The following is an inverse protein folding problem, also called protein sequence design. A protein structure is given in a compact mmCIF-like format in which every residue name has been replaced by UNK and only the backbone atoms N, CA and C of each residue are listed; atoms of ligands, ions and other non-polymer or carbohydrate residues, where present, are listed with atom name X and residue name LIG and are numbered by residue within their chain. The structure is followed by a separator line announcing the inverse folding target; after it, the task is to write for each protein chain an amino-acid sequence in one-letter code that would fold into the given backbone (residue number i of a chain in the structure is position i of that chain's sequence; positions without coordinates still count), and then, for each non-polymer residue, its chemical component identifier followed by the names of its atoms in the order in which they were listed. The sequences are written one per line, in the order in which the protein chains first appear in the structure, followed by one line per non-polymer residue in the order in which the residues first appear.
data_IF_978347291429
#
_entry.id   IF_978347291429
#
_cell.length_a   1.000
_cell.length_b   1.000
_cell.length_c   1.000
_cell.angle_alpha   90.00
_cell.angle_beta   90.00
_cell.angle_gamma   90.00
#
_symmetry.space_group_name_H-M   'P 1'
#
loop_
_entity.id
_entity.type
_entity.pdbx_description
1 polymer ?
#
# COMPACT_ATOMS: atom_id res chain seq x y z
N UNK A 1 16.17 -37.76 -35.58
CA UNK A 1 14.97 -38.17 -36.09
C UNK A 1 13.84 -37.14 -35.47
N UNK A 2 13.32 -35.96 -35.90
CA UNK A 2 12.63 -35.72 -34.69
C UNK A 2 11.26 -36.25 -35.07
N UNK A 3 10.85 -36.98 -34.13
CA UNK A 3 9.20 -36.85 -34.11
C UNK A 3 8.15 -36.54 -34.76
N UNK A 4 7.22 -36.53 -35.59
CA UNK A 4 6.17 -35.45 -36.29
C UNK A 4 4.98 -35.65 -34.51
N UNK A 5 5.08 -34.87 -33.62
CA UNK A 5 3.27 -35.17 -32.91
C UNK A 5 2.46 -35.04 -33.69
N UNK A 6 1.50 -35.83 -33.42
CA UNK A 6 0.07 -36.05 -34.09
C UNK A 6 -0.55 -34.72 -33.28
N UNK A 7 -1.39 -34.77 -34.45
CA UNK A 7 -2.65 -33.32 -34.28
C UNK A 7 -3.27 -33.43 -33.16
N UNK A 8 -3.19 -35.10 -32.85
CA UNK A 8 -4.21 -34.88 -31.59
C UNK A 8 -3.13 -34.89 -30.31
N UNK A 9 -1.86 -34.94 -30.00
CA UNK A 9 -1.63 -34.83 -29.35
C UNK A 9 -0.71 -32.94 -29.30
N UNK A 10 -0.84 -32.43 -30.24
CA UNK A 10 -0.92 -31.14 -30.39
C UNK A 10 -2.05 -29.68 -29.57
N UNK A 11 -3.14 -30.68 -30.11
CA UNK A 11 -4.17 -30.19 -29.25
C UNK A 11 -5.17 -30.43 -27.91
N UNK A 12 -4.20 -31.65 -28.07
CA UNK A 12 -4.55 -32.11 -26.14
C UNK A 12 -3.55 -31.22 -25.17
N UNK A 13 -2.23 -30.96 -25.72
CA UNK A 13 -1.26 -30.04 -25.03
C UNK A 13 -1.69 -28.47 -25.20
N UNK A 14 -2.46 -28.09 -26.24
CA UNK A 14 -3.06 -27.07 -26.41
C UNK A 14 -4.38 -26.52 -25.16
N UNK A 15 -4.99 -27.47 -25.28
CA UNK A 15 -6.04 -27.44 -24.17
C UNK A 15 -5.24 -27.90 -22.62
N UNK A 16 -4.62 -28.23 -22.40
CA UNK A 16 -3.95 -28.77 -21.15
C UNK A 16 -3.20 -27.61 -20.46
N UNK A 17 -2.69 -26.69 -21.68
CA UNK A 17 -2.25 -25.59 -21.62
C UNK A 17 -2.93 -24.72 -21.11
N UNK A 18 -4.06 -24.26 -22.01
CA UNK A 18 -5.40 -23.43 -21.44
C UNK A 18 -6.13 -23.48 -20.33
N UNK A 19 -5.98 -25.13 -19.69
CA UNK A 19 -6.71 -25.59 -18.67
C UNK A 19 -5.83 -24.70 -17.65
N UNK A 20 -4.29 -24.94 -17.69
CA UNK A 20 -3.45 -24.90 -16.06
C UNK A 20 -3.83 -23.20 -16.60
N UNK A 21 -3.96 -21.98 -17.80
CA UNK A 21 -3.78 -20.53 -18.01
C UNK A 21 -4.80 -20.61 -17.02
N UNK A 22 -6.11 -21.33 -16.84
CA UNK A 22 -7.25 -20.80 -16.40
C UNK A 22 -7.41 -21.26 -14.90
N UNK A 23 -6.58 -22.00 -14.41
CA UNK A 23 -6.03 -22.22 -13.40
C UNK A 23 -5.40 -21.38 -12.48
N UNK A 24 -4.32 -20.51 -12.92
CA UNK A 24 -3.14 -20.00 -12.45
C UNK A 24 -3.99 -18.58 -12.31
N UNK A 25 -5.07 -18.12 -13.26
CA UNK A 25 -5.71 -17.10 -13.39
C UNK A 25 -7.21 -16.85 -11.90
N UNK A 26 -7.23 -17.90 -12.21
CA UNK A 26 -8.31 -18.47 -11.10
C UNK A 26 -7.62 -18.36 -9.21
N UNK A 27 -6.25 -18.86 -9.47
CA UNK A 27 -5.40 -18.95 -8.33
C UNK A 27 -5.45 -17.33 -7.96
N UNK A 28 -5.42 -16.93 -9.18
CA UNK A 28 -4.09 -15.70 -9.08
C UNK A 28 -5.61 -14.18 -8.05
N UNK A 29 -6.54 -14.58 -8.59
CA UNK A 29 -7.71 -13.64 -8.46
C UNK A 29 -8.13 -14.61 -6.95
N UNK A 30 -8.17 -15.62 -6.75
CA UNK A 30 -8.18 -15.81 -5.25
C UNK A 30 -7.28 -15.23 -4.35
N UNK A 31 -6.09 -15.45 -4.25
CA UNK A 31 -5.33 -14.50 -3.56
C UNK A 31 -5.46 -13.08 -3.90
N UNK A 32 -5.82 -12.56 -4.96
CA UNK A 32 -5.81 -11.37 -5.02
C UNK A 32 -7.24 -10.88 -4.03
N UNK A 33 -8.23 -11.57 -3.78
CA UNK A 33 -9.06 -11.22 -3.04
C UNK A 33 -9.02 -11.52 -1.50
N UNK A 34 -8.30 -12.26 -1.02
CA UNK A 34 -7.37 -12.83 0.38
C UNK A 34 -6.89 -11.72 0.56
N UNK A 35 -5.91 -10.89 0.27
CA UNK A 35 -5.08 -9.41 -0.18
C UNK A 35 -6.11 -8.82 0.09
N UNK A 36 -7.32 -8.33 -0.51
CA UNK A 36 -8.20 -7.35 -0.65
C UNK A 36 -8.84 -7.51 1.03
N UNK A 37 -9.61 -9.12 1.53
CA UNK A 37 -10.33 -8.72 2.20
C UNK A 37 -9.24 -9.08 4.13
N UNK A 38 -7.73 -8.91 3.69
CA UNK A 38 -6.84 -8.90 4.97
C UNK A 38 -6.72 -7.38 4.71
N UNK A 39 -6.61 -6.74 3.84
CA UNK A 39 -6.58 -5.15 3.91
C UNK A 39 -7.57 -4.00 4.43
N UNK A 40 -9.07 -4.85 4.34
CA UNK A 40 -10.04 -4.03 4.53
C UNK A 40 -9.99 -4.69 6.41
N UNK A 41 -9.62 -5.84 6.63
CA UNK A 41 -9.84 -6.49 8.26
C UNK A 41 -9.09 -5.28 8.89
N UNK A 42 -7.82 -4.86 8.19
CA UNK A 42 -6.39 -4.13 8.93
C UNK A 42 -7.09 -2.47 8.76
N UNK A 43 -8.05 -2.12 7.91
CA UNK A 43 -8.24 -0.98 8.27
C UNK A 43 -9.25 -0.52 9.14
N UNK A 44 -8.93 0.51 10.08
CA UNK A 44 -9.82 0.78 11.28
C UNK A 44 -11.13 1.70 10.50
N UNK A 45 -12.06 1.67 11.37
CA UNK A 45 -13.29 2.59 10.55
C UNK A 45 -13.06 4.01 11.92
N UNK A 46 -13.34 5.10 11.36
CA UNK A 46 -12.96 5.78 12.22
C UNK A 46 -14.38 6.13 13.30
N UNK A 47 -14.11 5.79 14.64
CA UNK A 47 -14.49 5.73 16.28
C UNK A 47 -14.61 4.82 16.68
N UNK A 48 -14.44 3.49 15.96
CA UNK A 48 -14.21 2.18 16.59
C UNK A 48 -13.33 1.28 17.31
N UNK A 49 -12.37 2.36 17.35
CA UNK A 49 -11.07 1.95 18.26
C UNK A 49 -10.60 2.97 19.51
N UNK A 50 -10.43 2.55 20.77
CA UNK A 50 -9.42 3.80 21.69
C UNK A 50 -8.33 4.40 21.03
N UNK A 51 -7.67 5.34 20.69
CA UNK A 51 -8.52 6.36 21.34
C UNK A 51 -9.56 6.78 20.28
N UNK A 52 -10.97 6.97 20.97
CA UNK A 52 -12.00 7.53 20.09
C UNK A 52 -11.79 8.80 19.40
N UNK A 53 -11.62 8.90 17.93
CA UNK A 53 -11.24 10.00 17.42
C UNK A 53 -12.45 10.79 16.61
N UNK A 54 -12.65 11.90 16.45
CA UNK A 54 -13.22 12.30 15.50
C UNK A 54 -13.63 11.88 14.32
N UNK A 55 -14.66 11.99 13.66
CA UNK A 55 -14.95 11.71 12.44
C UNK A 55 -14.24 12.18 11.50
N UNK A 56 -13.94 11.25 9.84
CA UNK A 56 -12.93 12.49 9.08
C UNK A 56 -13.46 13.55 8.80
N UNK A 57 -13.22 14.77 8.55
CA UNK A 57 -13.16 15.59 7.87
C UNK A 57 -14.51 16.11 6.87
N UNK A 58 -14.58 14.76 5.73
CA UNK A 58 -15.06 14.47 5.01
C UNK A 58 -15.80 13.11 4.70
N UNK A 59 -16.72 13.11 4.36
CA UNK A 59 -17.59 11.04 3.98
C UNK A 59 -17.65 10.73 5.65
N UNK A 60 -18.33 9.35 5.38
CA UNK A 60 -18.41 8.60 5.98
C UNK A 60 -17.65 7.62 7.20
N UNK A 61 -17.44 7.41 8.35
CA UNK A 61 -16.72 6.05 8.97
C UNK A 61 -16.72 4.97 7.94
N UNK A 62 -15.60 4.30 7.73
CA UNK A 62 -15.61 3.22 6.93
C UNK A 62 -15.65 3.38 5.23
N UNK A 63 -15.58 4.45 4.99
CA UNK A 63 -15.51 5.02 3.46
C UNK A 63 -14.23 4.09 3.22
N UNK A 64 -13.18 4.25 3.87
CA UNK A 64 -11.75 3.86 3.35
C UNK A 64 -11.59 2.35 3.47
N UNK A 65 -12.49 1.96 3.90
CA UNK A 65 -12.22 0.09 4.00
C UNK A 65 -13.30 -0.11 3.17
N UNK A 66 -14.51 0.27 2.91
CA UNK A 66 -15.38 -0.16 2.09
C UNK A 66 -15.05 0.09 0.97
N UNK A 67 -13.88 1.32 0.23
CA UNK A 67 -13.47 1.52 -1.13
C UNK A 67 -12.34 0.88 -1.58
N UNK A 68 -11.81 -0.17 -0.41
CA UNK A 68 -10.67 -1.15 -0.87
C UNK A 68 -11.51 -2.32 -1.57
N UNK A 69 -10.62 -2.58 -3.11
CA UNK A 69 -11.28 -3.77 -4.35
C UNK A 69 -10.25 -4.37 -4.80
N UNK A 70 -10.18 -5.35 -5.45
CA UNK A 70 -9.25 -5.97 -6.74
C UNK A 70 -10.11 -5.30 -7.94
N UNK A 71 -9.23 -4.73 -8.62
CA UNK A 71 -8.60 -3.76 -10.09
C UNK A 71 -8.16 -5.03 -10.92
N UNK A 72 -8.76 -5.70 -11.93
CA UNK A 72 -7.70 -6.06 -12.98
C UNK A 72 -6.98 -4.92 -13.83
N UNK A 73 -5.75 -6.19 -14.22
CA UNK A 73 -4.73 -5.09 -14.85
C UNK A 73 -4.99 -5.44 -16.31
N UNK A 74 -4.49 -4.68 -17.48
CA UNK A 74 -4.02 -5.24 -18.60
C UNK A 74 -2.84 -6.24 -18.86
N UNK A 75 -2.32 -6.61 -18.32
CA UNK A 75 -1.01 -7.78 -17.83
C UNK A 75 -1.76 -8.83 -17.74
N UNK A 76 -2.60 -8.80 -17.44
CA UNK A 76 -3.52 -10.19 -16.40
C UNK A 76 -2.77 -10.02 -14.93
N UNK A 77 -2.11 -9.19 -14.84
CA UNK A 77 -1.95 -8.40 -13.14
C UNK A 77 -3.21 -8.17 -12.24
N UNK A 78 -2.98 -8.42 -11.26
CA UNK A 78 -4.56 -8.44 -10.32
C UNK A 78 -4.29 -6.98 -9.16
N UNK A 79 -4.65 -5.85 -9.08
CA UNK A 79 -4.29 -4.74 -8.31
C UNK A 79 -5.56 -4.96 -6.95
N UNK A 80 -4.84 -4.66 -5.58
CA UNK A 80 -5.84 -4.24 -4.83
C UNK A 80 -5.31 -3.13 -4.50
N UNK A 81 -6.38 -2.23 -4.51
CA UNK A 81 -6.07 -0.56 -4.43
C UNK A 81 -7.43 -0.17 -3.74
N UNK A 82 -7.40 1.03 -3.19
CA UNK A 82 -8.22 2.40 -2.69
C UNK A 82 -8.23 3.51 -3.28
N UNK A 83 -9.56 3.93 -3.58
CA UNK A 83 -9.76 5.18 -4.73
C UNK A 83 -9.76 5.84 -3.64
N UNK A 84 -9.97 5.98 -1.97
CA UNK A 84 -10.48 7.06 -1.11
C UNK A 84 -9.46 7.88 -0.47
N UNK A 85 -9.11 9.19 -0.33
CA UNK A 85 -8.37 9.63 0.03
C UNK A 85 -7.46 9.76 1.22
N UNK A 86 -8.76 8.81 2.03
CA UNK A 86 -8.42 8.75 3.30
C UNK A 86 -7.31 7.31 3.78
N UNK A 87 -7.98 6.60 2.65
CA UNK A 87 -6.70 5.33 3.03
C UNK A 87 -4.86 5.56 2.49
N UNK A 88 -4.79 6.56 1.96
CA UNK A 88 -3.12 7.48 2.06
C UNK A 88 -3.05 8.06 3.51
N UNK A 89 -3.96 8.60 4.78
CA UNK A 89 -3.92 9.10 6.00
C UNK A 89 -4.03 7.58 6.91
N UNK A 90 -4.17 6.69 6.31
CA UNK A 90 -4.58 5.34 7.21
C UNK A 90 -3.04 4.56 7.38
N UNK A 91 -2.90 4.40 5.56
CA UNK A 91 -1.85 3.91 5.51
C UNK A 91 -0.34 4.17 6.16
N UNK A 92 -0.37 5.91 5.87
CA UNK A 92 0.85 6.76 6.62
C UNK A 92 0.84 7.52 7.79
N UNK A 93 -0.03 7.06 8.11
CA UNK A 93 -0.68 8.40 9.63
C UNK A 93 -0.17 9.64 9.27
N UNK A 94 -1.13 10.71 10.20
CA UNK A 94 -1.54 12.17 10.51
C UNK A 94 -1.02 12.56 11.83
N UNK A 95 -0.67 14.16 11.70
CA UNK A 95 -0.59 14.44 13.23
C UNK A 95 -2.47 13.90 14.06
N UNK A 96 -3.35 13.79 13.37
CA UNK A 96 -4.71 13.39 13.83
C UNK A 96 -5.11 11.92 13.81
N UNK A 97 -4.12 10.96 13.42
CA UNK A 97 -4.50 9.66 13.40
C UNK A 97 -2.99 9.12 13.03
N UNK A 98 -2.86 7.95 13.79
CA UNK A 98 -1.60 6.94 14.18
C UNK A 98 -1.40 6.37 12.51
N UNK A 99 -0.47 5.80 12.71
CA UNK A 99 0.18 5.02 11.29
C UNK A 99 -0.62 3.49 11.39
N UNK A 100 -1.49 3.47 10.79
CA UNK A 100 -2.34 1.56 10.89
C UNK A 100 -1.44 0.79 10.11
N UNK A 101 -1.01 1.36 8.53
CA UNK A 101 0.03 0.88 7.39
C UNK A 101 -1.07 -0.71 7.07
N UNK A 102 -2.63 -0.59 6.84
CA UNK A 102 -3.03 -1.75 6.38
C UNK A 102 -2.86 -2.49 5.06
N UNK A 103 -2.05 -1.80 4.02
CA UNK A 103 -1.67 -2.21 2.85
C UNK A 103 -0.07 -2.51 2.90
N UNK A 104 0.65 -1.96 3.57
CA UNK A 104 1.78 -2.45 4.13
C UNK A 104 2.02 -3.74 4.63
N UNK A 105 1.17 -4.07 6.07
CA UNK A 105 1.10 -5.34 6.79
C UNK A 105 0.93 -6.43 5.65
N UNK A 106 -0.60 -6.57 4.98
CA UNK A 106 -0.72 -7.12 4.08
C UNK A 106 0.09 -7.81 2.68
N UNK A 107 0.78 -6.42 2.27
CA UNK A 107 2.18 -6.62 1.81
C UNK A 107 3.31 -7.38 2.17
N UNK A 108 3.61 -6.81 3.55
CA UNK A 108 4.40 -8.21 4.27
C UNK A 108 3.83 -9.26 4.49
N UNK A 109 3.11 -9.60 5.10
CA UNK A 109 2.40 -11.14 4.96
C UNK A 109 2.08 -12.00 4.19
N UNK A 110 2.23 -11.23 2.56
CA UNK A 110 2.12 -12.05 1.61
C UNK A 110 3.42 -11.94 0.90
N UNK A 111 4.59 -11.54 1.27
CA UNK A 111 5.92 -11.61 0.98
C UNK A 111 6.41 -10.81 -0.36
N UNK A 112 5.49 -9.68 -0.51
CA UNK A 112 5.93 -8.99 -1.34
C UNK A 112 7.60 -7.69 -0.45
N UNK A 113 8.34 -7.80 -1.57
CA UNK A 113 9.49 -7.21 -1.20
C UNK A 113 9.43 -5.31 -1.28
N UNK A 114 8.17 -5.06 -1.02
CA UNK A 114 8.13 -3.79 -0.88
C UNK A 114 7.11 -2.95 -0.62
N UNK A 115 6.61 -1.59 -0.01
CA UNK A 115 5.15 -1.21 0.39
C UNK A 115 4.77 -0.71 -0.92
N UNK A 116 3.22 -0.44 -0.41
CA UNK A 116 2.12 0.03 -1.41
C UNK A 116 3.07 1.45 -2.09
N UNK A 117 2.93 1.28 -3.36
CA UNK A 117 2.52 2.59 -4.12
C UNK A 117 1.12 3.86 -3.84
N UNK A 118 1.45 4.99 -3.53
CA UNK A 118 0.99 5.87 -3.30
C UNK A 118 -0.24 6.72 -4.66
N UNK A 119 -1.27 7.12 -4.90
CA UNK A 119 -1.44 8.13 -5.64
C UNK A 119 -2.54 8.68 -5.20
N UNK A 120 -2.14 10.02 -5.48
CA UNK A 120 -3.20 11.17 -5.30
C UNK A 120 -4.26 11.66 -6.12
N UNK A 121 -3.66 11.02 -7.04
CA UNK A 121 -4.85 10.92 -8.83
C UNK A 121 -4.99 9.68 -9.55
N UNK A 122 -5.22 8.69 -8.55
CA UNK A 122 -5.52 7.80 -9.35
C UNK A 122 -4.88 7.08 -10.58
N UNK A 123 -3.72 7.81 -10.58
CA UNK A 123 -2.46 7.20 -11.80
C UNK A 123 -1.43 7.21 -11.40
N UNK A 124 -0.28 6.27 -10.92
CA UNK A 124 1.22 6.29 -10.34
C UNK A 124 1.53 7.22 -11.14
N UNK A 125 1.98 8.32 -10.09
CA UNK A 125 2.37 9.28 -10.93
C UNK A 125 4.25 9.65 -9.68
N UNK A 126 4.76 9.84 -10.29
CA UNK A 126 6.44 9.97 -9.63
C UNK A 126 6.58 10.87 -8.41
N UNK A 127 5.84 11.97 -8.86
CA UNK A 127 5.28 12.40 -7.20
C UNK A 127 4.86 11.81 -5.79
N UNK A 128 3.77 10.70 -6.53
CA UNK A 128 3.95 9.70 -5.00
C UNK A 128 5.12 8.71 -4.97
N UNK A 129 5.45 8.41 -5.92
CA UNK A 129 6.66 7.86 -5.99
C UNK A 129 7.80 8.31 -4.76
N UNK A 130 7.89 9.69 -4.44
CA UNK A 130 8.32 10.81 -3.81
C UNK A 130 7.94 10.54 -2.37
N UNK A 131 6.94 10.47 -1.89
CA UNK A 131 5.81 10.25 -0.96
C UNK A 131 5.96 8.91 -0.47
N UNK A 132 6.20 7.91 -1.38
CA UNK A 132 6.16 6.48 -0.65
C UNK A 132 7.67 6.18 -0.07
N UNK A 133 8.41 6.80 -0.61
CA UNK A 133 10.30 6.35 -0.68
C UNK A 133 10.36 7.72 0.83
N UNK A 134 9.84 8.41 1.29
CA UNK A 134 10.14 9.36 1.98
C UNK A 134 9.29 8.99 3.42
N UNK A 135 8.07 8.48 3.22
CA UNK A 135 7.54 7.29 4.61
C UNK A 135 8.02 6.05 4.53
N UNK A 136 8.64 4.92 3.71
CA UNK A 136 9.32 4.07 3.77
C UNK A 136 11.08 4.68 5.11
N UNK A 137 11.29 5.56 4.26
CA UNK A 137 12.51 6.06 5.03
C UNK A 137 12.08 6.59 6.37
N UNK A 138 10.73 7.15 6.85
CA UNK A 138 10.29 7.10 7.91
C UNK A 138 10.49 5.93 8.99
N UNK A 139 9.60 5.29 8.79
CA UNK A 139 9.45 3.82 9.03
C UNK A 139 10.54 3.17 9.48
N UNK A 140 11.65 3.33 8.59
CA UNK A 140 13.35 2.35 8.79
C UNK A 140 13.93 3.98 9.87
N UNK A 141 13.53 4.74 10.08
CA UNK A 141 14.09 5.90 11.60
C UNK A 141 13.24 5.09 12.79
N UNK A 142 11.86 5.35 12.34
CA UNK A 142 11.13 5.14 13.51
C UNK A 142 11.65 3.10 14.32
N UNK A 143 11.49 2.28 13.44
CA UNK A 143 12.45 0.89 13.49
C UNK A 143 13.77 1.19 14.51
N UNK A 144 14.58 1.63 13.77
CA UNK A 144 15.82 2.17 14.09
C UNK A 144 15.83 2.78 15.60
N UNK A 145 14.76 4.03 15.81
CA UNK A 145 14.60 4.21 17.47
C UNK A 145 14.36 3.43 18.29
N UNK A 146 13.32 2.50 17.76
CA UNK A 146 12.71 1.59 18.91
C UNK A 146 13.71 0.05 19.00
N UNK A 147 14.41 0.06 18.06
CA UNK A 147 15.36 -1.09 18.48
C UNK A 147 16.40 -0.09 19.20
N UNK A 148 17.06 0.81 18.92
CA UNK A 148 18.12 1.61 20.09
C UNK A 148 17.28 1.82 21.63
N UNK A 149 15.67 2.37 21.65
CA UNK A 149 15.42 2.07 22.69
C UNK A 149 15.71 0.89 23.75
N UNK A 150 14.59 0.07 22.93
CA UNK A 150 14.73 -1.67 23.44
C UNK A 150 15.80 -1.94 23.82
N UNK A 151 17.45 -1.75 23.33
CA UNK A 151 18.22 -2.24 23.88
C UNK A 151 19.01 -1.45 24.57
N UNK A 152 18.51 -0.27 25.23
CA UNK A 152 18.96 0.49 26.37
C UNK A 152 20.49 1.22 26.03
N UNK A 153 20.34 1.50 24.31
CA UNK A 153 21.52 2.06 23.66
C UNK A 153 21.77 3.33 24.40
N UNK A 154 23.31 4.05 24.43
CA UNK A 154 23.35 5.24 24.93
C UNK A 154 22.30 6.54 24.90
N UNK A 155 22.36 7.71 25.79
CA UNK A 155 21.34 8.50 25.04
C UNK A 155 21.14 9.44 24.32
N UNK A 156 22.73 9.48 24.00
CA UNK A 156 23.87 10.28 22.60
C UNK A 156 23.27 9.75 21.06
N UNK A 157 22.91 8.07 21.55
CA UNK A 157 22.72 7.41 20.28
C UNK A 157 20.82 7.52 20.37
N UNK A 158 20.15 7.28 21.29
CA UNK A 158 18.53 7.49 20.68
C UNK A 158 18.61 9.00 20.39
N UNK A 159 19.01 10.00 21.11
CA UNK A 159 18.75 11.75 21.14
C UNK A 159 19.19 11.72 19.30
N UNK A 160 20.54 11.48 18.91
CA UNK A 160 20.72 11.30 17.42
C UNK A 160 19.37 10.76 16.56
N UNK A 161 18.65 9.19 16.84
CA UNK A 161 17.69 8.78 16.31
C UNK A 161 16.62 9.39 16.08
N UNK A 162 16.18 10.03 17.40
CA UNK A 162 15.02 11.00 17.45
C UNK A 162 15.16 12.14 16.76
N UNK A 163 16.07 12.72 16.36
CA UNK A 163 16.31 13.99 15.18
C UNK A 163 16.65 13.22 13.74
N UNK A 164 17.00 11.82 13.45
CA UNK A 164 16.60 11.74 12.18
C UNK A 164 14.76 11.24 11.79
N UNK A 165 14.41 10.70 12.94
CA UNK A 165 13.01 10.46 12.67
C UNK A 165 12.34 11.96 12.28
N UNK A 166 12.39 13.30 13.20
CA UNK A 166 11.58 14.25 13.07
C UNK A 166 12.19 15.25 11.60
N UNK A 167 13.42 14.79 11.25
CA UNK A 167 13.98 15.25 9.93
C UNK A 167 13.19 14.46 8.75
N UNK A 168 13.09 13.09 8.87
CA UNK A 168 12.18 12.36 8.26
C UNK A 168 10.79 12.56 8.35
N UNK A 169 10.16 12.95 9.24
CA UNK A 169 8.84 13.36 9.51
C UNK A 169 8.76 14.90 8.70
N UNK A 170 9.67 16.00 9.01
CA UNK A 170 9.92 17.13 7.81
C UNK A 170 9.82 16.60 6.50
N UNK A 171 10.82 15.71 5.89
CA UNK A 171 10.95 15.60 4.82
C UNK A 171 9.46 14.84 4.27
N UNK A 172 8.92 13.93 4.58
CA UNK A 172 7.88 12.81 4.02
C UNK A 172 6.80 14.29 4.24
N UNK A 173 6.36 15.52 5.07
CA UNK A 173 5.60 16.31 4.99
C UNK A 173 5.97 17.51 4.04
N UNK A 174 6.72 17.52 3.48
CA UNK A 174 7.78 18.36 2.41
C UNK A 174 6.94 17.83 0.95
N UNK A 175 6.78 16.08 0.87
CA UNK A 175 6.83 15.53 -0.30
C UNK A 175 5.48 15.48 -0.68
N UNK A 176 4.74 15.29 0.52
CA UNK A 176 3.56 15.52 0.32
C UNK A 176 2.87 17.16 -0.30
N UNK A 177 3.10 18.14 0.60
CA UNK A 177 2.91 19.31 0.00
C UNK A 177 3.21 19.69 -1.92
N UNK A 178 4.44 19.05 -1.74
CA UNK A 178 4.98 18.85 -3.67
C UNK A 178 4.13 18.04 -4.26
N UNK A 179 3.33 17.19 -3.72
CA UNK A 179 2.73 16.11 -4.61
C UNK A 179 1.26 16.34 -4.82
N UNK A 180 0.67 17.71 -4.13
CA UNK A 180 -0.66 18.06 -3.85
C UNK A 180 -0.76 18.63 -5.63
N UNK A 181 -1.66 18.51 -5.77
CA UNK A 181 -2.17 19.43 -7.30
C UNK A 181 -2.09 21.06 -7.10
N UNK A 182 -1.30 21.90 -7.60
CA UNK A 182 -1.23 22.94 -7.24
C UNK A 182 -2.86 23.63 -7.84
N UNK A 183 -3.58 23.93 -7.02
CA UNK A 183 -5.24 24.98 -7.57
C UNK A 183 -4.60 25.13 -8.17
N UNK A 184 -4.96 25.30 -9.83
CA UNK A 184 -4.76 26.08 -11.07
C UNK A 184 -5.96 27.11 -10.66
N UNK A 185 -5.40 28.66 -10.53
CA UNK A 185 -5.98 29.91 -11.04
C UNK A 185 -6.45 29.58 -12.61
N UNK A 186 -7.95 28.88 -12.29
CA UNK A 186 -8.68 29.14 -13.42
C UNK A 186 -9.82 30.28 -13.58
N UNK A 187 -9.02 31.74 -12.87
CA UNK A 187 -9.72 32.78 -12.82
C UNK A 187 -9.24 33.21 -14.51
N UNK A 188 -9.62 33.28 -15.17
CA UNK A 188 -10.39 34.57 -16.48
C UNK A 188 -11.25 33.57 -17.42
#
# INVERSE_FOLDING_TARGET
MAGRMSIEDAIMAELAAGLHEAEVEAALDHLAHEVCEQVKSETPVFGDLPPHRDAPAEGEPGDARNAVHVEPLPDGGRRVISRDKKAVWIEIGTRHMPEYAPFTKAAAMFGAEGGPSFSSSGRDSMADEGVAREHERLRGELENLAKLTATGAAAHHIAAARRSVEQARTARSAAFKAARPRRGRRGR
#
